data_IF_026494946551
#
_entry.id   IF_026494946551
#
_cell.length_a   1.000
_cell.length_b   1.000
_cell.length_c   1.000
_cell.angle_alpha   90.00
_cell.angle_beta   90.00
_cell.angle_gamma   90.00
#
_symmetry.space_group_name_H-M   'P 1'
#
loop_
_entity.id
_entity.type
_entity.pdbx_description
1 polymer ?
#
# COMPACT_ATOMS: atom_id res chain seq x y z
N UNK A 1 65.00 33.23 13.68
CA UNK A 1 63.44 33.56 12.78
C UNK A 1 62.64 32.60 12.03
N UNK A 2 61.57 32.68 11.96
CA UNK A 2 60.78 32.33 11.38
C UNK A 2 60.94 32.09 9.48
N UNK A 3 60.18 30.25 9.83
CA UNK A 3 60.03 29.60 8.79
C UNK A 3 58.31 30.34 7.76
N UNK A 4 59.10 30.70 6.22
CA UNK A 4 57.40 31.19 5.51
C UNK A 4 56.72 30.68 5.69
N UNK A 5 55.16 31.34 5.74
CA UNK A 5 53.95 31.17 5.64
C UNK A 5 53.62 31.32 4.45
N UNK A 6 53.06 30.22 3.83
CA UNK A 6 52.18 29.72 2.54
C UNK A 6 50.90 30.61 2.97
N UNK A 7 50.14 31.33 1.64
CA UNK A 7 49.10 31.97 2.21
C UNK A 7 47.62 30.89 1.96
N UNK A 8 47.23 30.76 2.73
CA UNK A 8 45.97 29.87 2.96
C UNK A 8 45.42 30.50 2.12
N UNK A 9 45.30 30.34 0.74
CA UNK A 9 43.95 30.49 -0.10
C UNK A 9 43.01 29.64 0.26
N UNK A 10 41.69 30.17 1.29
CA UNK A 10 40.63 29.27 1.38
C UNK A 10 40.01 29.20 -0.25
N UNK A 11 39.98 28.48 -1.14
CA UNK A 11 39.35 27.75 -1.97
C UNK A 11 37.91 27.14 -1.66
N UNK A 12 37.44 28.50 -1.23
CA UNK A 12 35.61 28.01 -1.48
C UNK A 12 35.19 27.65 -2.56
N UNK A 13 35.41 26.73 -3.36
CA UNK A 13 34.73 25.94 -4.53
C UNK A 13 33.33 25.57 -4.16
N UNK A 14 32.62 26.86 -3.60
CA UNK A 14 31.10 26.18 -3.24
C UNK A 14 30.92 25.24 -4.99
N UNK A 15 30.65 24.32 -4.92
CA UNK A 15 30.41 23.32 -5.57
C UNK A 15 28.69 23.90 -5.66
N UNK A 16 28.29 24.67 -6.68
CA UNK A 16 26.97 24.56 -7.38
C UNK A 16 27.10 23.24 -7.64
N UNK A 17 25.70 22.28 -6.91
CA UNK A 17 25.39 21.38 -7.28
C UNK A 17 23.88 21.76 -8.18
N UNK A 18 24.72 22.24 -9.66
CA UNK A 18 23.80 22.36 -10.98
C UNK A 18 22.09 21.07 -10.80
N UNK A 19 21.25 21.33 -9.83
CA UNK A 19 20.24 20.20 -10.10
C UNK A 19 19.58 20.28 -11.32
N UNK A 20 20.03 19.31 -12.26
CA UNK A 20 19.81 18.96 -13.56
C UNK A 20 17.89 19.09 -13.00
N UNK A 21 17.54 19.90 -14.11
CA UNK A 21 15.63 20.32 -14.20
C UNK A 21 15.73 18.67 -14.54
N UNK A 22 15.05 17.98 -14.41
CA UNK A 22 14.48 16.53 -14.72
C UNK A 22 13.24 17.37 -16.01
N UNK A 23 14.26 16.95 -17.61
CA UNK A 23 13.58 16.77 -18.78
C UNK A 23 12.14 16.08 -18.10
N UNK A 24 11.07 17.35 -18.29
CA UNK A 24 9.38 16.26 -18.21
C UNK A 24 9.42 15.52 -19.48
N UNK A 25 8.58 14.56 -18.91
CA UNK A 25 8.23 13.26 -20.07
C UNK A 25 7.71 13.96 -21.01
N UNK A 26 7.86 14.02 -22.36
CA UNK A 26 7.28 14.16 -23.75
C UNK A 26 5.86 13.38 -23.72
N UNK A 27 4.61 14.09 -22.87
CA UNK A 27 3.56 13.24 -22.97
C UNK A 27 2.77 14.01 -24.47
N UNK A 28 3.06 12.61 -25.37
CA UNK A 28 2.24 13.35 -26.59
C UNK A 28 0.99 13.57 -26.07
N UNK A 29 0.64 14.57 -26.78
CA UNK A 29 -0.84 15.40 -26.83
C UNK A 29 -1.60 14.22 -27.48
N UNK A 30 -2.76 14.01 -26.84
CA UNK A 30 -4.00 13.09 -27.40
C UNK A 30 -4.84 13.80 -28.10
N UNK A 31 -5.14 14.23 -29.32
CA UNK A 31 -5.69 15.04 -30.20
C UNK A 31 -6.79 13.94 -31.06
N UNK A 32 -8.29 14.11 -30.64
CA UNK A 32 -9.14 13.66 -31.25
C UNK A 32 -9.86 13.96 -32.23
N UNK A 33 -10.30 14.15 -33.30
CA UNK A 33 -11.00 14.42 -34.14
C UNK A 33 -12.46 14.45 -34.08
N UNK A 34 -13.23 15.95 -34.52
CA UNK A 34 -14.29 16.40 -33.15
C UNK A 34 -15.09 16.52 -34.44
N UNK A 35 -16.59 16.69 -34.14
CA UNK A 35 -17.46 17.42 -35.10
C UNK A 35 -17.42 17.61 -36.94
N UNK A 36 -16.67 18.51 -37.09
CA UNK A 36 -17.17 18.75 -38.68
C UNK A 36 -15.69 18.23 -38.88
N UNK A 37 -14.57 17.65 -38.11
CA UNK A 37 -13.55 17.42 -38.23
C UNK A 37 -13.89 15.92 -38.95
N UNK A 38 -14.77 15.27 -38.80
CA UNK A 38 -15.73 13.75 -39.01
C UNK A 38 -15.79 13.45 -40.63
N UNK A 39 -15.26 13.54 -42.07
CA UNK A 39 -15.33 13.32 -43.08
C UNK A 39 -16.10 11.95 -43.60
N UNK A 40 -16.30 10.88 -43.14
CA UNK A 40 -17.07 9.57 -43.09
C UNK A 40 -18.65 9.96 -43.22
N UNK A 41 -19.26 8.77 -43.82
CA UNK A 41 -20.34 9.06 -44.58
C UNK A 41 -21.17 8.46 -43.14
N UNK A 42 -20.49 7.36 -42.90
CA UNK A 42 -21.75 6.11 -41.73
C UNK A 42 -20.57 6.27 -40.48
N UNK A 43 -21.15 6.10 -39.46
CA UNK A 43 -20.88 6.21 -38.02
C UNK A 43 -20.81 4.85 -37.26
N UNK A 44 -20.30 4.43 -36.34
CA UNK A 44 -21.05 3.38 -35.27
C UNK A 44 -21.09 4.28 -34.08
N UNK A 45 -22.16 4.65 -33.28
CA UNK A 45 -22.23 5.23 -31.69
C UNK A 45 -22.18 4.08 -31.05
N UNK A 46 -21.09 4.33 -29.85
CA UNK A 46 -20.42 3.27 -29.14
C UNK A 46 -21.20 3.66 -27.40
N UNK A 47 -21.56 5.09 -27.69
CA UNK A 47 -22.02 5.38 -26.60
C UNK A 47 -22.25 6.80 -27.07
N UNK A 48 -23.59 7.00 -25.60
CA UNK A 48 -23.87 8.91 -25.18
C UNK A 48 -24.07 8.81 -23.97
N UNK A 49 -23.23 10.44 -23.70
CA UNK A 49 -23.42 10.86 -22.54
C UNK A 49 -25.41 11.80 -22.30
N UNK A 50 -25.57 10.67 -21.17
CA UNK A 50 -26.82 11.80 -20.99
C UNK A 50 -26.99 12.45 -20.17
N UNK A 51 -27.57 13.61 -19.66
CA UNK A 51 -27.59 14.40 -19.40
C UNK A 51 -28.79 14.74 -17.81
N UNK A 52 -29.24 13.78 -18.18
CA UNK A 52 -31.08 13.31 -17.54
C UNK A 52 -31.18 12.58 -15.74
N UNK A 53 -29.47 12.27 -16.05
CA UNK A 53 -29.28 11.67 -14.25
C UNK A 53 -28.39 12.91 -13.33
N UNK A 54 -28.52 13.26 -12.25
CA UNK A 54 -27.22 14.03 -11.33
C UNK A 54 -25.91 13.25 -11.69
N UNK A 55 -25.77 12.25 -12.35
CA UNK A 55 -24.42 11.49 -12.63
C UNK A 55 -24.45 11.62 -14.23
N UNK A 56 -23.18 11.69 -14.51
CA UNK A 56 -22.54 11.81 -15.93
C UNK A 56 -22.33 9.98 -16.46
N UNK A 57 -23.61 9.43 -16.70
CA UNK A 57 -23.50 7.74 -17.00
C UNK A 57 -23.22 8.24 -18.21
N UNK A 58 -22.66 7.08 -19.27
CA UNK A 58 -21.92 6.99 -20.54
C UNK A 58 -22.97 6.18 -20.18
N UNK A 59 -24.20 5.95 -21.57
CA UNK A 59 -25.04 4.99 -21.63
C UNK A 59 -24.60 4.24 -22.94
N UNK A 60 -24.60 2.93 -22.95
CA UNK A 60 -23.90 2.05 -24.18
C UNK A 60 -24.65 1.93 -24.89
N UNK A 61 -25.10 2.94 -26.23
CA UNK A 61 -25.67 2.54 -27.77
C UNK A 61 -24.68 2.13 -28.93
N UNK A 62 -25.00 1.03 -29.22
CA UNK A 62 -24.57 0.27 -30.33
C UNK A 62 -25.63 0.05 -31.64
N UNK A 63 -25.42 1.67 -32.05
CA UNK A 63 -26.02 1.85 -33.63
C UNK A 63 -25.26 2.45 -34.53
N UNK A 64 -25.50 1.92 -35.76
CA UNK A 64 -25.21 2.47 -36.76
C UNK A 64 -25.87 3.72 -37.32
N UNK A 65 -25.51 4.84 -37.77
CA UNK A 65 -26.29 6.08 -37.93
C UNK A 65 -25.00 6.68 -39.00
N UNK A 66 -25.75 7.52 -40.25
CA UNK A 66 -25.02 8.47 -40.90
C UNK A 66 -24.71 9.32 -40.08
N UNK A 67 -23.57 10.03 -40.30
CA UNK A 67 -22.67 11.28 -39.76
C UNK A 67 -23.60 12.29 -39.36
N UNK A 68 -24.50 12.77 -40.51
CA UNK A 68 -25.63 13.66 -39.99
C UNK A 68 -26.49 13.37 -39.15
N UNK A 69 -26.77 12.70 -38.82
CA UNK A 69 -28.05 11.99 -37.90
C UNK A 69 -27.27 12.18 -36.57
N UNK A 70 -25.49 11.77 -36.26
CA UNK A 70 -25.25 11.52 -34.98
C UNK A 70 -24.63 13.16 -34.88
N UNK A 71 -23.94 14.24 -35.57
CA UNK A 71 -23.92 15.34 -35.58
C UNK A 71 -25.15 15.87 -34.73
N UNK A 72 -26.49 15.93 -35.40
CA UNK A 72 -27.66 16.26 -35.27
C UNK A 72 -28.02 15.97 -33.88
N UNK A 73 -27.88 14.50 -33.28
CA UNK A 73 -27.90 14.07 -31.86
C UNK A 73 -26.88 14.51 -31.14
N UNK A 74 -25.87 15.12 -31.26
CA UNK A 74 -24.82 15.93 -30.41
C UNK A 74 -25.29 17.01 -30.04
N UNK A 75 -25.49 18.01 -31.55
CA UNK A 75 -26.01 19.49 -31.26
C UNK A 75 -27.46 19.62 -30.44
N UNK A 76 -28.61 18.45 -30.48
CA UNK A 76 -29.60 18.59 -29.75
C UNK A 76 -28.91 18.08 -28.16
N UNK A 77 -28.02 17.68 -27.85
CA UNK A 77 -27.63 17.57 -26.35
C UNK A 77 -26.62 18.61 -25.84
N UNK A 78 -26.27 19.50 -26.48
CA UNK A 78 -25.27 20.62 -26.49
C UNK A 78 -23.96 19.20 -26.30
N UNK A 79 -23.86 18.68 -26.44
CA UNK A 79 -22.31 17.41 -26.63
C UNK A 79 -21.57 17.85 -28.28
N UNK A 80 -20.45 16.98 -27.96
CA UNK A 80 -19.29 17.10 -28.87
C UNK A 80 -19.85 15.16 -29.48
N UNK A 81 -19.24 14.92 -31.00
CA UNK A 81 -19.01 13.97 -31.38
C UNK A 81 -17.49 13.76 -31.52
N UNK A 82 -17.12 12.80 -31.16
CA UNK A 82 -16.05 12.76 -30.70
C UNK A 82 -15.65 10.95 -31.45
N UNK A 83 -14.36 11.33 -32.58
CA UNK A 83 -14.10 10.48 -32.68
C UNK A 83 -12.92 9.38 -32.26
N UNK A 84 -13.30 7.99 -31.84
CA UNK A 84 -12.48 7.67 -31.03
C UNK A 84 -11.12 6.76 -31.90
N UNK A 85 -11.68 5.65 -32.94
CA UNK A 85 -11.19 4.82 -33.63
C UNK A 85 -11.31 4.90 -34.73
N UNK A 86 -10.35 5.03 -35.56
CA UNK A 86 -10.49 5.51 -37.27
C UNK A 86 -10.37 3.96 -38.26
N UNK A 87 -9.92 3.12 -37.17
CA UNK A 87 -9.72 1.78 -37.96
C UNK A 87 -10.63 0.65 -37.79
N UNK A 88 -11.68 1.23 -37.31
CA UNK A 88 -13.33 0.05 -37.80
C UNK A 88 -13.75 0.85 -38.86
N UNK A 89 -14.19 -0.03 -39.46
CA UNK A 89 -15.47 -0.08 -40.61
C UNK A 89 -16.67 -0.56 -40.15
N UNK A 90 -17.60 0.71 -39.87
CA UNK A 90 -17.88 1.55 -39.81
C UNK A 90 -16.78 2.54 -38.59
N UNK A 91 -16.33 3.65 -38.78
CA UNK A 91 -15.42 4.20 -37.62
C UNK A 91 -16.27 4.53 -35.90
N UNK A 92 -15.67 4.53 -34.99
CA UNK A 92 -16.46 4.29 -34.05
C UNK A 92 -16.44 5.44 -33.19
N UNK A 93 -17.53 6.62 -32.44
CA UNK A 93 -17.78 7.59 -32.58
C UNK A 93 -18.55 7.45 -30.69
N UNK A 94 -18.31 8.60 -30.11
CA UNK A 94 -18.84 8.60 -29.48
C UNK A 94 -19.37 10.00 -28.71
N UNK A 95 -20.78 10.35 -28.30
CA UNK A 95 -21.04 11.74 -28.00
C UNK A 95 -20.81 11.94 -26.58
N UNK A 96 -20.08 13.08 -26.20
CA UNK A 96 -19.69 13.56 -25.03
C UNK A 96 -19.14 14.88 -25.40
N UNK A 97 -18.17 15.60 -23.65
CA UNK A 97 -17.50 16.36 -23.49
C UNK A 97 -16.02 15.83 -23.89
N UNK A 98 -15.77 16.76 -25.35
CA UNK A 98 -13.87 16.46 -25.71
C UNK A 98 -13.15 17.17 -24.28
N UNK A 99 -13.17 17.85 -23.67
CA UNK A 99 -12.43 17.64 -22.51
C UNK A 99 -12.09 16.87 -21.66
N UNK A 100 -13.57 16.59 -21.07
CA UNK A 100 -13.48 15.46 -20.38
C UNK A 100 -12.76 14.30 -20.75
N UNK A 101 -13.27 13.67 -22.00
CA UNK A 101 -12.93 12.29 -22.66
C UNK A 101 -11.23 12.60 -22.95
N UNK A 102 -10.80 14.10 -23.46
CA UNK A 102 -9.22 13.52 -23.18
C UNK A 102 -8.49 13.81 -21.76
N UNK A 103 -9.08 14.35 -21.37
CA UNK A 103 -8.58 14.40 -19.76
C UNK A 103 -8.24 12.57 -19.06
N UNK A 104 -9.43 11.79 -19.57
CA UNK A 104 -9.49 10.66 -19.06
C UNK A 104 -8.71 9.46 -19.80
N UNK A 105 -8.84 9.66 -21.16
CA UNK A 105 -7.99 8.76 -21.90
C UNK A 105 -6.27 9.15 -21.91
N UNK A 106 -6.21 10.62 -21.35
CA UNK A 106 -4.58 10.65 -20.87
C UNK A 106 -4.37 9.89 -19.57
N UNK A 107 -5.95 9.91 -18.78
CA UNK A 107 -5.40 9.37 -17.18
C UNK A 107 -4.96 8.30 -17.67
N UNK A 108 -5.84 7.38 -18.26
CA UNK A 108 -5.92 6.04 -18.72
C UNK A 108 -4.62 5.68 -19.24
N UNK A 109 -4.41 6.17 -20.36
CA UNK A 109 -2.75 6.26 -20.90
C UNK A 109 -1.55 6.66 -20.14
N UNK A 110 -1.27 7.38 -19.11
CA UNK A 110 -0.70 7.55 -18.05
C UNK A 110 -0.79 6.56 -17.24
N UNK A 111 -1.87 5.61 -16.76
CA UNK A 111 -1.61 4.76 -15.77
C UNK A 111 -1.28 3.33 -16.37
N UNK A 112 -1.81 3.09 -17.97
CA UNK A 112 -1.21 2.02 -18.78
C UNK A 112 0.24 2.06 -18.71
N UNK A 113 0.93 3.23 -19.47
CA UNK A 113 2.27 4.07 -19.45
C UNK A 113 2.81 3.38 -18.01
N UNK A 114 2.58 3.73 -16.90
CA UNK A 114 2.44 3.18 -15.52
C UNK A 114 3.45 1.75 -15.48
N UNK A 115 1.99 0.98 -15.82
CA UNK A 115 1.71 -0.25 -15.43
C UNK A 115 2.75 -1.20 -16.39
N UNK A 116 2.96 -0.37 -17.85
CA UNK A 116 3.81 -1.07 -19.01
C UNK A 116 5.34 -0.57 -19.12
N UNK A 117 5.77 -0.33 -18.18
CA UNK A 117 7.19 0.23 -18.21
C UNK A 117 8.02 -0.94 -17.93
N UNK A 118 9.68 -0.59 -18.12
CA UNK A 118 10.16 -1.92 -17.49
C UNK A 118 10.50 -1.94 -15.88
N UNK A 119 10.50 -3.19 -15.43
CA UNK A 119 10.91 -2.95 -14.10
C UNK A 119 12.23 -2.84 -13.91
N UNK A 120 12.86 -2.09 -13.13
CA UNK A 120 13.92 -1.93 -12.96
C UNK A 120 14.42 -3.09 -12.29
N UNK A 121 15.95 -3.55 -12.53
CA UNK A 121 16.52 -4.96 -12.09
C UNK A 121 17.42 -4.30 -10.99
N UNK A 122 17.58 -4.22 -9.90
CA UNK A 122 18.56 -3.45 -9.00
C UNK A 122 19.60 -4.70 -8.73
N UNK A 123 20.65 -4.72 -8.78
CA UNK A 123 21.77 -5.57 -8.24
C UNK A 123 22.38 -5.25 -7.08
N UNK A 124 22.11 -6.77 -6.06
CA UNK A 124 22.95 -7.13 -5.03
C UNK A 124 23.82 -7.68 -4.79
N UNK A 125 25.27 -7.62 -4.71
CA UNK A 125 26.18 -8.26 -4.70
C UNK A 125 27.20 -8.69 -3.52
N UNK A 126 27.29 -9.80 -3.32
CA UNK A 126 27.98 -10.20 -2.28
C UNK A 126 28.95 -11.59 -2.46
N UNK A 127 29.57 -12.17 -1.32
CA UNK A 127 30.69 -13.21 -1.57
C UNK A 127 30.43 -14.67 -0.64
N UNK A 128 30.96 -15.49 -0.66
CA UNK A 128 30.14 -16.59 -0.07
C UNK A 128 30.74 -16.36 1.51
N UNK A 129 31.48 -15.77 1.88
CA UNK A 129 32.53 -15.39 2.94
C UNK A 129 31.33 -14.21 4.30
N UNK A 130 30.08 -14.18 3.59
CA UNK A 130 29.80 -12.90 4.24
C UNK A 130 29.01 -13.46 5.42
N UNK A 131 28.87 -12.80 6.50
CA UNK A 131 28.72 -12.99 7.95
C UNK A 131 26.92 -12.73 8.11
N UNK A 132 26.33 -13.42 9.18
CA UNK A 132 25.43 -12.69 9.64
C UNK A 132 24.87 -11.51 9.45
N UNK A 133 25.47 -10.28 10.12
CA UNK A 133 25.16 -9.30 10.04
C UNK A 133 25.24 -8.39 8.99
N UNK A 134 26.06 -8.41 7.69
CA UNK A 134 25.99 -8.24 6.50
C UNK A 134 24.82 -8.85 5.54
N UNK A 135 24.53 -9.61 6.03
CA UNK A 135 23.31 -10.66 5.34
C UNK A 135 22.18 -9.66 5.69
N UNK A 136 22.01 -9.73 6.95
CA UNK A 136 20.89 -9.09 7.82
C UNK A 136 20.63 -7.74 7.01
N UNK A 137 22.05 -6.75 6.59
CA UNK A 137 22.40 -5.30 6.17
C UNK A 137 22.06 -5.55 4.83
N UNK A 138 21.83 -6.62 4.19
CA UNK A 138 21.48 -6.90 2.50
C UNK A 138 19.78 -7.22 2.06
N UNK A 139 19.33 -8.24 3.40
CA UNK A 139 17.88 -8.01 3.21
C UNK A 139 17.05 -7.19 3.60
N UNK A 140 17.33 -6.13 4.37
CA UNK A 140 16.72 -4.56 4.95
C UNK A 140 16.93 -3.97 3.70
N UNK A 141 17.85 -3.69 2.63
CA UNK A 141 18.32 -3.25 1.65
C UNK A 141 17.72 -3.82 0.45
N UNK A 142 16.64 -4.92 0.73
CA UNK A 142 16.21 -5.73 -0.37
C UNK A 142 15.03 -5.07 -0.24
N UNK A 143 14.27 -5.56 1.07
CA UNK A 143 12.62 -4.79 1.57
C UNK A 143 12.80 -3.81 0.95
N UNK A 144 13.56 -2.33 1.52
CA UNK A 144 13.66 -1.26 1.24
C UNK A 144 13.41 -1.08 -0.40
N UNK A 145 14.00 -1.96 -1.36
CA UNK A 145 13.69 -1.92 -2.58
C UNK A 145 12.57 -2.36 -3.30
N UNK A 146 12.39 -3.68 -2.54
CA UNK A 146 11.11 -4.56 -2.92
C UNK A 146 9.53 -4.06 -2.58
N UNK A 147 9.72 -2.58 -1.92
CA UNK A 147 8.34 -2.09 -1.43
C UNK A 147 8.28 -0.81 -2.44
N UNK A 148 8.96 -0.40 -3.40
CA UNK A 148 8.93 0.17 -4.33
C UNK A 148 7.90 -0.87 -5.67
N UNK A 149 6.67 -0.13 -6.14
CA UNK A 149 5.86 -0.84 -7.36
C UNK A 149 7.14 -1.53 -7.81
N UNK A 150 7.19 -2.33 -8.97
CA UNK A 150 7.80 -2.80 -10.14
C UNK A 150 9.15 -2.47 -10.10
N UNK A 151 9.96 -2.93 -8.87
CA UNK A 151 11.26 -3.91 -8.74
C UNK A 151 11.44 -4.81 -8.65
N UNK A 152 12.62 -5.32 -9.51
CA UNK A 152 13.16 -6.41 -9.72
C UNK A 152 14.73 -6.49 -8.84
N UNK A 153 14.85 -7.42 -7.76
CA UNK A 153 16.14 -7.32 -7.47
C UNK A 153 16.77 -8.92 -7.95
N UNK A 154 18.59 -8.66 -8.43
CA UNK A 154 18.91 -9.43 -8.62
C UNK A 154 20.53 -9.83 -7.76
N UNK A 155 20.33 -11.55 -7.43
CA UNK A 155 21.25 -11.05 -5.91
C UNK A 155 22.25 -12.03 -7.03
N UNK A 156 23.58 -11.32 -6.82
CA UNK A 156 24.36 -12.07 -8.10
C UNK A 156 25.59 -12.37 -6.41
N UNK A 157 26.39 -13.79 -6.43
CA UNK A 157 26.94 -13.94 -5.59
C UNK A 157 28.39 -14.21 -6.58
N UNK A 158 29.66 -13.15 -5.95
CA UNK A 158 30.11 -13.39 -6.87
C UNK A 158 31.64 -14.45 -6.45
N UNK A 159 31.95 -15.37 -7.62
CA UNK A 159 32.36 -16.64 -7.25
C UNK A 159 33.83 -16.36 -8.20
N UNK A 160 35.22 -15.82 -7.58
CA UNK A 160 36.19 -15.88 -8.20
C UNK A 160 37.19 -16.43 -8.02
N UNK A 161 38.31 -17.49 -8.68
CA UNK A 161 39.34 -17.89 -8.38
C UNK A 161 39.17 -19.22 -7.81
N UNK A 162 39.82 -19.85 -6.59
CA UNK A 162 39.61 -20.47 -5.87
C UNK A 162 38.31 -20.84 -5.08
N UNK A 163 37.13 -19.46 -5.19
CA UNK A 163 36.32 -19.31 -4.39
C UNK A 163 35.49 -20.37 -5.28
N UNK A 164 35.30 -20.78 -6.19
CA UNK A 164 34.41 -21.97 -7.34
C UNK A 164 34.08 -23.47 -6.30
N UNK A 165 35.45 -23.62 -5.65
CA UNK A 165 35.61 -25.19 -5.24
C UNK A 165 34.46 -24.88 -4.26
N UNK A 166 33.82 -23.92 -3.06
CA UNK A 166 33.01 -23.46 -2.52
C UNK A 166 31.74 -23.69 -3.09
N UNK A 167 31.06 -23.80 -3.64
CA UNK A 167 29.63 -23.51 -4.21
C UNK A 167 28.63 -24.51 -3.23
N UNK A 168 29.01 -25.24 -2.83
CA UNK A 168 27.54 -25.62 -1.91
C UNK A 168 27.72 -24.77 -0.52
N UNK A 169 28.66 -24.19 -0.52
CA UNK A 169 28.67 -23.36 0.60
C UNK A 169 28.10 -21.44 0.40
N UNK A 170 28.18 -21.50 -1.35
CA UNK A 170 27.85 -20.25 -1.86
C UNK A 170 26.25 -21.11 -1.82
N UNK A 171 25.70 -21.67 -2.31
CA UNK A 171 24.22 -21.97 -2.42
C UNK A 171 23.49 -22.11 -1.02
N UNK A 172 24.47 -22.39 -0.08
CA UNK A 172 23.92 -22.58 1.61
C UNK A 172 23.34 -20.92 1.87
N UNK A 173 24.54 -19.98 1.27
CA UNK A 173 24.77 -18.40 1.75
C UNK A 173 23.17 -18.03 0.87
N UNK A 174 22.70 -18.41 -0.32
CA UNK A 174 21.45 -18.42 -1.07
C UNK A 174 20.35 -18.45 -0.85
N UNK A 175 20.40 -20.20 -0.05
CA UNK A 175 19.10 -20.63 0.63
C UNK A 175 18.84 -19.47 1.87
N UNK A 176 19.72 -19.23 3.01
CA UNK A 176 19.73 -18.41 3.94
C UNK A 176 19.17 -16.81 3.35
N UNK A 177 19.31 -16.70 2.32
CA UNK A 177 18.83 -15.06 1.97
C UNK A 177 17.63 -15.06 1.49
N UNK A 178 17.26 -16.69 0.54
CA UNK A 178 15.55 -16.52 0.17
C UNK A 178 14.80 -16.63 1.58
N UNK A 179 15.67 -17.69 2.69
CA UNK A 179 14.31 -17.95 3.94
C UNK A 179 14.33 -16.73 4.73
N UNK A 180 14.92 -15.48 4.71
CA UNK A 180 15.06 -14.47 5.54
C UNK A 180 13.98 -13.21 4.51
N UNK A 181 13.87 -13.88 3.47
CA UNK A 181 12.95 -12.63 2.34
C UNK A 181 12.31 -13.17 1.87
N UNK A 182 11.41 -14.55 2.81
CA UNK A 182 10.19 -15.17 2.09
C UNK A 182 9.10 -14.51 2.51
N UNK A 183 8.99 -13.32 3.52
CA UNK A 183 8.25 -12.81 4.42
C UNK A 183 7.64 -11.34 3.10
N UNK A 184 8.43 -11.13 2.17
CA UNK A 184 8.14 -10.70 1.40
C UNK A 184 8.72 -10.53 -0.07
N UNK A 185 9.33 -11.23 -0.27
CA UNK A 185 10.06 -11.79 -1.91
C UNK A 185 9.81 -12.98 -2.08
N UNK A 186 9.19 -13.61 -3.37
CA UNK A 186 9.01 -14.51 -4.25
C UNK A 186 10.72 -14.85 -4.98
N UNK A 187 11.11 -15.70 -5.14
CA UNK A 187 12.20 -15.95 -5.77
C UNK A 187 10.96 -16.08 -7.42
N UNK A 188 11.96 -15.76 -8.29
CA UNK A 188 11.29 -16.69 -9.79
C UNK A 188 12.22 -17.72 -10.15
N UNK A 189 11.09 -18.40 -10.18
CA UNK A 189 11.81 -20.08 -10.99
C UNK A 189 11.42 -20.86 -9.26
N UNK A 190 11.12 -20.56 -8.81
CA UNK A 190 10.98 -21.50 -7.39
C UNK A 190 12.43 -21.52 -6.69
N UNK A 191 12.02 -22.86 -5.69
CA UNK A 191 13.37 -23.27 -5.23
C UNK A 191 14.71 -23.87 -5.50
N UNK A 192 14.66 -23.99 -6.78
CA UNK A 192 15.19 -24.84 -6.99
C UNK A 192 16.04 -23.66 -8.44
N UNK A 193 16.13 -22.51 -8.72
CA UNK A 193 16.18 -21.91 -9.55
C UNK A 193 17.65 -20.57 -9.25
N UNK A 194 18.69 -21.37 -8.57
CA UNK A 194 20.03 -20.66 -8.44
C UNK A 194 20.60 -21.06 -10.00
N UNK A 195 20.48 -20.10 -10.61
CA UNK A 195 21.64 -19.96 -12.17
C UNK A 195 23.08 -19.97 -11.68
N UNK A 196 24.05 -20.65 -12.59
CA UNK A 196 24.82 -20.58 -12.64
C UNK A 196 25.45 -19.93 -14.26
N UNK A 197 25.86 -18.30 -13.90
CA UNK A 197 26.76 -17.87 -15.14
C UNK A 197 27.51 -19.10 -15.79
N UNK A 198 27.91 -18.46 -16.90
CA UNK A 198 29.15 -19.16 -17.89
C UNK A 198 30.52 -18.45 -16.82
N UNK A 199 30.43 -17.47 -16.50
CA UNK A 199 31.65 -16.99 -15.91
C UNK A 199 31.97 -17.75 -14.01
N UNK A 200 30.63 -18.95 -13.40
CA UNK A 200 30.14 -19.08 -12.55
C UNK A 200 30.15 -18.71 -11.38
N UNK A 201 29.44 -17.68 -11.37
CA UNK A 201 29.25 -16.71 -10.66
C UNK A 201 27.50 -17.65 -10.12
N UNK A 202 27.05 -17.23 -9.04
CA UNK A 202 24.99 -17.58 -8.97
C UNK A 202 24.30 -16.10 -8.70
N UNK A 203 23.48 -16.90 -9.85
CA UNK A 203 22.17 -15.95 -9.53
C UNK A 203 21.33 -16.12 -9.29
N UNK A 204 20.17 -15.33 -8.72
CA UNK A 204 19.38 -15.67 -8.25
C UNK A 204 18.25 -14.41 -8.37
N UNK A 205 17.14 -14.28 -8.74
CA UNK A 205 15.73 -13.01 -8.94
C UNK A 205 14.91 -12.78 -8.22
N UNK A 206 14.82 -11.91 -7.48
CA UNK A 206 13.44 -12.14 -6.52
C UNK A 206 12.47 -11.08 -7.27
N UNK A 207 11.22 -11.12 -7.13
CA UNK A 207 10.17 -10.24 -7.21
C UNK A 207 9.00 -10.13 -6.16
N UNK A 208 8.93 -9.37 -5.86
CA UNK A 208 7.40 -8.41 -4.96
C UNK A 208 6.27 -9.92 -4.82
N UNK A 209 6.40 -10.35 -3.98
CA UNK A 209 5.62 -11.39 -3.77
C UNK A 209 3.91 -11.01 -4.01
N UNK A 210 2.66 -11.65 -3.56
CA UNK A 210 1.80 -11.32 -4.43
C UNK A 210 0.71 -10.27 -3.44
N UNK A 211 1.62 -9.96 -1.95
CA UNK A 211 1.09 -9.53 -0.91
C UNK A 211 1.51 -8.21 -0.59
N UNK A 212 1.77 -7.30 -2.00
CA UNK A 212 1.59 -5.95 -1.36
C UNK A 212 1.04 -4.99 -0.66
N UNK A 213 -0.13 -5.69 -0.27
CA UNK A 213 -1.05 -5.34 0.81
C UNK A 213 -0.94 -5.44 2.35
N UNK A 214 -0.17 -6.62 2.41
CA UNK A 214 0.58 -6.72 4.01
C UNK A 214 1.63 -6.01 4.11
N UNK A 215 2.59 -5.98 3.42
CA UNK A 215 3.84 -4.87 3.40
C UNK A 215 3.45 -3.37 3.56
N UNK A 216 2.02 -2.95 3.15
CA UNK A 216 1.88 -1.72 3.64
C UNK A 216 1.69 -1.54 4.82
N UNK A 217 0.46 -2.53 5.32
CA UNK A 217 0.27 -2.90 6.66
C UNK A 217 1.03 -2.91 7.81
N UNK A 218 1.88 -3.65 7.26
CA UNK A 218 3.17 -3.67 8.28
C UNK A 218 4.08 -2.47 8.50
N UNK A 219 4.47 -1.97 7.71
CA UNK A 219 4.92 -0.07 7.33
C UNK A 219 3.67 0.65 8.69
N UNK A 220 2.44 0.70 8.12
CA UNK A 220 1.64 1.36 8.63
C UNK A 220 1.58 0.49 10.25
N UNK A 221 2.20 -0.15 10.74
CA UNK A 221 2.32 -0.34 12.50
C UNK A 221 3.79 -0.91 12.89
N UNK A 222 4.36 0.34 12.40
CA UNK A 222 5.54 0.64 12.66
C UNK A 222 6.56 -0.40 13.58
N UNK A 223 6.07 -1.91 13.21
CA UNK A 223 6.80 -3.09 13.99
C UNK A 223 8.22 -3.23 13.69
N UNK A 224 9.32 -2.72 14.05
CA UNK A 224 10.47 -3.39 13.86
C UNK A 224 11.27 -4.69 13.86
N UNK A 225 11.57 -5.91 12.66
CA UNK A 225 11.87 -7.16 13.27
C UNK A 225 13.36 -7.24 13.98
N UNK A 226 13.19 -6.86 14.79
CA UNK A 226 14.19 -7.46 16.01
C UNK A 226 14.28 -8.93 15.91
N UNK A 227 15.62 -9.60 14.89
CA UNK A 227 15.96 -10.81 15.19
C UNK A 227 16.53 -11.73 16.52
N UNK A 228 15.78 -12.68 16.52
CA UNK A 228 16.34 -14.13 17.70
C UNK A 228 15.40 -14.08 18.69
N UNK A 229 14.74 -15.22 19.00
CA UNK A 229 15.36 -16.24 19.15
C UNK A 229 14.28 -17.70 18.77
N UNK A 230 15.04 -18.56 17.67
CA UNK A 230 14.03 -19.56 17.62
C UNK A 230 15.31 -20.60 18.50
N UNK A 231 15.53 -20.69 19.27
CA UNK A 231 16.59 -21.69 20.18
C UNK A 231 15.69 -22.63 21.16
N UNK A 232 14.40 -22.62 21.21
CA UNK A 232 13.81 -23.03 22.05
C UNK A 232 12.87 -23.70 21.80
N UNK A 233 12.85 -24.49 20.95
CA UNK A 233 11.48 -24.80 20.52
C UNK A 233 11.56 -26.56 19.76
N UNK A 234 13.01 -27.09 20.18
CA UNK A 234 13.24 -28.36 19.82
C UNK A 234 13.50 -29.38 20.63
N UNK A 235 12.68 -28.88 22.16
CA UNK A 235 13.23 -30.13 23.29
C UNK A 235 11.80 -30.93 23.99
N UNK A 236 10.59 -30.72 22.97
CA UNK A 236 9.81 -31.38 24.19
C UNK A 236 8.57 -32.18 22.86
N UNK A 237 9.02 -32.63 22.09
CA UNK A 237 8.18 -33.40 21.15
C UNK A 237 8.12 -34.85 21.57
N UNK A 238 8.82 -35.42 22.77
CA UNK A 238 8.72 -36.98 22.99
C UNK A 238 8.58 -36.85 24.27
N UNK A 239 7.39 -36.71 24.95
CA UNK A 239 6.79 -37.43 25.90
C UNK A 239 5.28 -37.36 26.32
N UNK A 240 4.71 -38.29 25.89
CA UNK A 240 3.31 -38.99 26.24
C UNK A 240 2.49 -38.26 26.19
N UNK A 241 1.49 -38.64 24.56
CA UNK A 241 0.07 -38.89 24.66
C UNK A 241 -0.88 -39.60 26.20
N UNK A 242 -1.62 -38.49 27.18
CA UNK A 242 -2.91 -38.96 27.62
C UNK A 242 -3.71 -38.13 27.77
N UNK A 243 -5.17 -38.12 27.82
CA UNK A 243 -6.46 -37.00 27.05
C UNK A 243 -6.88 -36.25 28.62
N UNK A 244 -7.63 -34.77 27.56
CA UNK A 244 -8.32 -33.57 28.35
C UNK A 244 -7.45 -32.95 29.19
N UNK A 245 -7.55 -31.62 28.73
CA UNK A 245 -8.19 -30.51 28.91
C UNK A 245 -7.59 -28.90 28.45
N UNK A 246 -7.93 -28.30 28.01
CA UNK A 246 -7.60 -26.58 27.53
C UNK A 246 -7.02 -25.60 28.53
N UNK A 247 -5.75 -25.39 27.81
CA UNK A 247 -5.20 -24.93 28.92
C UNK A 247 -5.30 -23.07 29.35
N UNK A 248 -4.40 -22.66 30.56
CA UNK A 248 -5.12 -22.14 31.78
C UNK A 248 -5.58 -20.87 31.11
N UNK A 249 -6.68 -19.88 31.60
CA UNK A 249 -6.49 -18.56 31.62
C UNK A 249 -5.31 -17.95 32.08
N UNK A 250 -4.56 -16.86 31.51
CA UNK A 250 -3.86 -16.14 32.35
C UNK A 250 -4.82 -15.31 33.36
N UNK A 251 -5.04 -15.66 34.44
CA UNK A 251 -5.70 -15.02 35.41
C UNK A 251 -4.65 -13.38 35.71
N UNK A 252 -4.68 -12.45 35.15
CA UNK A 252 -4.74 -10.97 35.46
C UNK A 252 -5.46 -10.67 36.31
N UNK A 253 -5.97 -10.47 37.46
CA UNK A 253 -6.00 -10.28 39.04
C UNK A 253 -5.75 -9.04 39.18
N UNK A 254 -5.90 -8.35 37.83
CA UNK A 254 -6.24 -6.90 38.05
C UNK A 254 -7.57 -6.19 38.26
N UNK A 255 -7.51 -6.06 40.10
CA UNK A 255 -9.32 -6.22 40.92
C UNK A 255 -9.97 -4.88 40.05
N UNK A 256 -9.76 -4.13 38.99
CA UNK A 256 -10.27 -3.22 38.31
C UNK A 256 -10.74 -3.45 37.08
N UNK A 257 -10.83 -4.77 36.59
CA UNK A 257 -11.15 -5.54 35.91
C UNK A 257 -11.91 -6.42 35.88
N UNK A 258 -11.77 -6.67 37.13
CA UNK A 258 -13.17 -7.89 37.85
C UNK A 258 -14.23 -7.00 37.71
N UNK A 259 -13.97 -5.68 38.72
CA UNK A 259 -14.92 -4.08 38.83
C UNK A 259 -15.92 -3.81 37.57
N UNK A 260 -14.64 -3.40 36.49
CA UNK A 260 -15.89 -2.89 35.36
C UNK A 260 -16.29 -4.64 34.69
N UNK A 261 -15.88 -5.58 34.32
CA UNK A 261 -16.66 -6.65 34.20
C UNK A 261 -17.85 -7.30 34.63
N UNK A 262 -17.65 -6.83 36.10
CA UNK A 262 -19.37 -7.08 36.95
C UNK A 262 -20.08 -5.79 36.68
N UNK A 263 -19.70 -4.57 36.34
CA UNK A 263 -20.60 -3.36 35.83
C UNK A 263 -21.19 -3.32 34.51
N UNK A 264 -20.37 -4.10 33.73
CA UNK A 264 -21.07 -4.04 32.27
C UNK A 264 -22.08 -5.33 32.17
N UNK A 265 -21.69 -6.40 33.41
CA UNK A 265 -23.17 -7.11 33.13
C UNK A 265 -24.01 -6.71 33.53
N UNK A 266 -23.82 -6.21 34.89
CA UNK A 266 -24.93 -4.94 35.30
C UNK A 266 -26.10 -4.34 34.40
N UNK A 267 -25.10 -3.63 33.68
CA UNK A 267 -25.47 -2.41 32.68
C UNK A 267 -26.65 -3.43 31.47
N UNK A 268 -25.87 -4.91 31.19
CA UNK A 268 -26.07 -5.80 29.81
C UNK A 268 -27.99 -6.21 30.65
N UNK A 269 -27.68 -6.79 31.67
CA UNK A 269 -29.18 -7.22 32.66
C UNK A 269 -29.60 -6.29 32.63
N UNK A 270 -29.78 -4.98 33.22
CA UNK A 270 -30.68 -3.81 33.21
C UNK A 270 -31.51 -3.09 31.90
N UNK A 271 -30.37 -3.53 30.80
CA UNK A 271 -30.93 -2.94 29.60
C UNK A 271 -31.63 -4.26 28.97
N UNK A 272 -31.30 -5.68 28.98
CA UNK A 272 -32.84 -6.83 28.73
C UNK A 272 -34.50 -6.25 29.33
N UNK A 273 -33.97 -6.24 30.68
CA UNK A 273 -34.98 -6.21 31.40
C UNK A 273 -35.49 -5.04 31.16
N UNK A 274 -35.13 -3.51 30.79
CA UNK A 274 -35.82 -2.64 29.89
C UNK A 274 -36.45 -2.62 28.69
N UNK A 275 -35.57 -3.51 28.32
CA UNK A 275 -36.00 -4.07 26.48
C UNK A 275 -37.31 -5.07 26.59
N UNK A 276 -37.59 -6.04 27.51
CA UNK A 276 -38.50 -6.64 28.41
C UNK A 276 -39.76 -5.86 28.49
N UNK A 277 -39.28 -4.68 29.11
CA UNK A 277 -40.66 -3.76 29.35
C UNK A 277 -40.99 -2.93 28.22
N UNK A 278 -40.08 -3.18 27.24
CA UNK A 278 -40.90 -2.29 26.07
C UNK A 278 -40.16 -1.34 25.78
N UNK A 279 -39.13 -0.59 26.67
CA UNK A 279 -38.00 0.39 26.11
C UNK A 279 -37.36 0.40 25.06
N UNK A 280 -37.05 1.55 24.40
CA UNK A 280 -36.07 1.16 23.29
C UNK A 280 -35.27 2.52 23.20
N UNK A 281 -34.11 2.41 22.72
CA UNK A 281 -33.03 3.38 22.45
C UNK A 281 -33.04 4.22 23.84
N UNK A 282 -32.97 5.92 23.62
CA UNK A 282 -32.76 6.93 24.36
C UNK A 282 -33.80 6.98 25.77
N UNK A 283 -35.20 5.83 25.69
CA UNK A 283 -35.54 5.74 26.81
C UNK A 283 -34.99 5.17 28.05
N UNK A 284 -34.34 3.97 27.43
CA UNK A 284 -33.59 3.18 28.11
C UNK A 284 -32.18 3.59 28.59
N UNK A 285 -31.73 4.84 28.29
CA UNK A 285 -31.07 5.62 29.07
C UNK A 285 -31.55 6.63 29.82
N UNK A 286 -32.29 6.63 29.54
CA UNK A 286 -33.12 7.85 30.77
C UNK A 286 -33.16 7.54 31.86
N UNK A 287 -33.46 6.46 32.34
CA UNK A 287 -33.79 5.16 33.40
C UNK A 287 -32.81 5.89 34.57
N UNK A 288 -33.24 6.11 35.77
CA UNK A 288 -32.20 6.57 37.02
C UNK A 288 -31.42 5.47 37.45
N UNK A 289 -31.50 4.52 37.64
CA UNK A 289 -30.72 3.35 37.63
C UNK A 289 -29.69 3.11 36.44
N UNK A 290 -29.96 2.44 35.24
CA UNK A 290 -29.17 2.95 34.44
C UNK A 290 -28.06 4.27 34.13
N UNK A 291 -28.36 5.36 34.32
CA UNK A 291 -27.82 6.23 34.58
C UNK A 291 -26.54 6.02 35.70
N UNK A 292 -26.75 5.40 36.92
CA UNK A 292 -26.07 5.17 37.58
C UNK A 292 -25.10 4.30 37.57
N UNK A 293 -25.56 3.46 36.81
CA UNK A 293 -24.45 1.82 36.51
C UNK A 293 -23.99 2.71 35.28
N UNK A 294 -23.87 3.86 34.29
CA UNK A 294 -23.36 4.33 33.40
C UNK A 294 -22.02 5.10 34.13
N UNK A 295 -22.74 6.22 35.27
CA UNK A 295 -21.44 6.71 36.28
C UNK A 295 -20.95 5.79 36.63
N UNK A 296 -20.94 4.61 37.33
CA UNK A 296 -20.09 3.40 37.91
C UNK A 296 -19.55 3.42 36.86
N UNK A 297 -19.68 2.80 35.87
CA UNK A 297 -18.57 2.09 34.58
C UNK A 297 -17.59 3.04 34.33
N UNK A 298 -18.24 4.87 34.07
CA UNK A 298 -17.19 5.59 34.06
C UNK A 298 -16.19 6.16 35.30
N UNK A 299 -17.07 5.40 36.54
CA UNK A 299 -15.84 5.98 37.83
C UNK A 299 -14.51 5.04 37.66
N UNK A 300 -14.88 3.36 37.51
CA UNK A 300 -13.86 2.25 36.88
C UNK A 300 -13.22 2.51 35.61
N UNK A 301 -13.43 3.46 34.60
CA UNK A 301 -12.83 3.57 33.90
C UNK A 301 -11.51 4.83 33.93
N UNK A 302 -12.20 5.75 35.03
CA UNK A 302 -10.84 6.56 35.21
C UNK A 302 -10.24 6.24 36.15
N UNK A 303 -10.20 5.66 37.01
CA UNK A 303 -9.23 4.80 38.04
C UNK A 303 -8.12 4.22 37.22
N UNK A 304 -8.71 3.27 36.00
CA UNK A 304 -7.19 2.53 34.92
C UNK A 304 -6.60 3.36 34.42
N UNK A 305 -5.86 3.36 34.66
CA UNK A 305 -4.49 4.05 34.15
C UNK A 305 -4.76 4.41 32.46
N UNK A 306 -4.29 6.05 31.83
CA UNK A 306 -4.62 5.78 30.95
C UNK A 306 -3.38 5.87 29.50
N UNK A 307 -2.47 4.65 30.02
CA UNK A 307 -1.84 3.62 28.90
C UNK A 307 -2.52 2.28 28.10
N UNK A 308 -3.80 2.58 28.37
CA UNK A 308 -3.95 1.18 27.20
C UNK A 308 -5.30 1.68 26.19
N UNK A 309 -5.31 3.15 26.77
CA UNK A 309 -6.59 3.77 25.68
C UNK A 309 -6.39 5.26 25.08
N UNK A 310 -5.65 4.37 23.74
CA UNK A 310 -4.73 5.69 23.11
C UNK A 310 -6.17 6.30 21.82
N UNK A 311 -6.63 7.44 22.33
CA UNK A 311 -7.24 7.98 21.67
C UNK A 311 -7.34 9.69 21.53
N UNK A 312 -6.22 10.32 20.83
CA UNK A 312 -6.25 11.45 20.67
C UNK A 312 -7.84 12.29 20.80
N UNK A 313 -8.43 13.27 21.63
CA UNK A 313 -9.57 14.24 21.28
C UNK A 313 -8.39 15.34 21.57
N UNK A 314 -7.87 16.01 20.94
CA UNK A 314 -7.65 17.43 20.71
C UNK A 314 -8.53 18.00 20.86
N UNK A 315 -9.30 18.36 21.87
CA UNK A 315 -10.72 19.27 21.33
C UNK A 315 -9.96 20.93 21.00
N UNK A 316 -10.80 21.41 20.10
CA UNK A 316 -11.60 22.68 20.49
C UNK A 316 -10.61 23.95 21.53
N UNK A 317 -9.71 24.89 20.99
CA UNK A 317 -9.96 25.90 22.38
C UNK A 317 -11.09 26.51 22.50
N UNK A 318 -11.92 26.50 23.56
CA UNK A 318 -13.02 27.45 24.01
C UNK A 318 -11.85 28.17 25.15
N UNK A 319 -11.65 29.01 25.40
CA UNK A 319 -10.83 30.08 26.59
C UNK A 319 -12.48 30.98 26.62
N UNK A 320 -12.31 30.74 28.30
CA UNK A 320 -13.36 30.99 29.03
C UNK A 320 -13.01 32.83 28.85
N UNK A 321 -13.90 33.47 29.63
CA UNK A 321 -13.82 35.13 29.46
C UNK A 321 -12.96 35.33 31.07
N UNK A 322 -12.65 36.58 31.07
CA UNK A 322 -11.67 37.43 32.00
C UNK A 322 -12.41 38.87 32.24
N UNK A 323 -13.39 38.92 33.23
CA UNK A 323 -14.06 40.14 32.73
C UNK A 323 -12.80 41.33 34.02
N UNK A 324 -13.70 42.59 33.64
CA UNK A 324 -12.92 43.40 34.57
C UNK A 324 -11.62 44.51 34.96
N UNK A 325 -11.48 45.07 33.09
CA UNK A 325 -11.25 46.45 33.67
C UNK A 325 -10.57 47.58 33.42
#
# INVERSE_FOLDING_TARGET
>A
AAPRAWPRQASQRASLVVRRARKKPNVKDVSFRVNGQITCTEVQLVGQQSFTSQYSDIEEADEMLPTSIALMQAQDRGLDLILIDEDTDPPSVIIGDVKKYIYETQRAMKQQAFDARVPKAKEVKMTYTVGDHDLLTKVRQMEKWMLNPRQEVKLILVMKGRAKMFEQQAMAVCQRMRDETAEFANAIGGDAMISKDGRGDLRMTFRSGPDKKLLKELKASGRQVTGRSQQAEASKEEAEEEEEEPPPAADSDDPLQQELAEVEQEIKEMREELEACGLKGSAIMSDPEMKDLTKRRQQVLSKMTPAAYGSRRLGARVGLPAGAL
#
